data_IF_933336656651
#
_entry.id   IF_933336656651
#
_cell.length_a   1.000
_cell.length_b   1.000
_cell.length_c   1.000
_cell.angle_alpha   90.00
_cell.angle_beta   90.00
_cell.angle_gamma   90.00
#
_symmetry.space_group_name_H-M   'P 1'
#
loop_
_entity.id
_entity.type
_entity.pdbx_description
1 polymer ?
#
# COMPACT_ATOMS: atom_id res chain seq x y z
N UNK A 1 -11.67 -0.71 -2.73
CA UNK A 1 -11.86 0.70 -3.59
C UNK A 1 -12.26 1.80 -3.87
N UNK A 2 -13.46 1.55 -3.86
CA UNK A 2 -14.42 2.89 -4.20
C UNK A 2 -14.65 3.54 -2.32
N UNK A 3 -14.06 2.76 -1.33
CA UNK A 3 -14.80 2.89 -0.75
C UNK A 3 -13.47 4.84 -0.10
N UNK A 4 -12.40 3.96 -1.06
CA UNK A 4 -11.15 5.64 -0.29
C UNK A 4 -11.22 6.39 -1.14
N UNK A 5 -11.76 6.33 -2.87
CA UNK A 5 -12.09 6.85 -3.98
C UNK A 5 -12.12 8.52 -2.87
N UNK A 6 -13.04 8.60 -2.27
CA UNK A 6 -13.59 10.16 -1.99
C UNK A 6 -12.42 10.57 -1.56
N UNK A 7 -11.38 10.14 -0.80
CA UNK A 7 -9.98 10.82 0.14
C UNK A 7 -9.33 11.13 -0.92
N UNK A 8 -8.98 10.12 -1.69
CA UNK A 8 -8.35 10.07 -3.15
C UNK A 8 -8.71 11.52 -3.62
N UNK A 9 -9.79 11.89 -4.09
CA UNK A 9 -10.44 13.08 -5.21
C UNK A 9 -10.55 14.08 -4.08
N UNK A 10 -10.16 14.04 -2.43
CA UNK A 10 -9.93 15.55 -2.03
C UNK A 10 -8.79 15.86 -1.96
N UNK A 11 -7.92 14.84 -1.97
CA UNK A 11 -6.48 15.15 -1.99
C UNK A 11 -5.40 15.39 -3.00
N UNK A 12 -6.70 15.56 -4.38
CA UNK A 12 -6.15 15.35 -5.60
C UNK A 12 -5.21 14.34 -6.14
N UNK A 13 -5.39 13.02 -5.64
CA UNK A 13 -4.51 12.44 -6.19
C UNK A 13 -5.01 11.31 -7.54
N UNK A 14 -4.77 11.47 -8.72
CA UNK A 14 -5.14 10.60 -9.91
C UNK A 14 -5.06 8.89 -9.54
N UNK A 15 -6.19 8.64 -9.87
CA UNK A 15 -5.75 6.90 -9.34
C UNK A 15 -6.18 6.10 -10.71
N UNK A 16 -4.51 5.96 -11.00
CA UNK A 16 -5.01 4.14 -12.41
C UNK A 16 -4.83 3.13 -12.35
N UNK A 17 -5.34 2.48 -12.66
CA UNK A 17 -6.02 0.61 -12.31
C UNK A 17 -5.34 0.34 -13.45
N UNK A 18 -4.61 -1.24 -13.94
CA UNK A 18 -4.30 -1.69 -14.49
C UNK A 18 -4.12 -3.47 -14.02
N UNK A 19 -5.02 -4.42 -15.01
CA UNK A 19 -5.23 -5.46 -14.95
C UNK A 19 -5.89 -6.11 -13.38
N UNK A 20 -6.74 -5.16 -13.55
CA UNK A 20 -7.02 -5.79 -12.04
C UNK A 20 -8.08 -6.62 -11.60
N UNK A 21 -8.27 -7.37 -12.56
CA UNK A 21 -9.06 -8.88 -12.95
C UNK A 21 -8.93 -10.26 -11.96
N UNK A 22 -7.40 -10.26 -11.51
CA UNK A 22 -7.12 -10.99 -11.13
C UNK A 22 -7.98 -11.22 -9.41
N UNK A 23 -8.27 -12.37 -8.62
CA UNK A 23 -9.08 -13.30 -7.86
C UNK A 23 -8.44 -13.54 -6.68
N UNK A 24 -8.60 -13.55 -5.66
CA UNK A 24 -7.77 -13.59 -4.47
C UNK A 24 -8.99 -14.35 -3.60
N UNK A 25 -8.94 -15.51 -2.78
CA UNK A 25 -9.15 -16.02 -1.37
C UNK A 25 -9.26 -15.17 -0.36
N UNK A 26 -9.33 -14.28 0.25
CA UNK A 26 -9.02 -13.76 0.98
C UNK A 26 -10.16 -13.08 2.04
N UNK A 27 -10.02 -12.45 3.17
CA UNK A 27 -10.98 -11.75 3.96
C UNK A 27 -11.20 -10.55 3.11
N UNK A 28 -12.16 -10.13 2.16
CA UNK A 28 -12.40 -8.66 1.63
C UNK A 28 -12.81 -7.28 2.59
N UNK A 29 -12.91 -7.79 3.82
CA UNK A 29 -12.91 -6.84 5.10
C UNK A 29 -11.94 -6.17 5.01
N UNK A 30 -10.85 -7.10 5.41
CA UNK A 30 -9.37 -6.44 6.10
C UNK A 30 -8.55 -5.96 4.84
N UNK A 31 -8.55 -7.18 3.99
CA UNK A 31 -8.02 -6.22 2.06
C UNK A 31 -8.36 -5.19 2.30
N UNK A 32 -9.60 -4.65 2.29
CA UNK A 32 -10.13 -3.44 2.17
C UNK A 32 -9.47 -2.41 3.01
N UNK A 33 -9.31 -2.64 4.46
CA UNK A 33 -8.92 -1.93 5.22
C UNK A 33 -6.99 -1.37 4.99
N UNK A 34 -6.50 -2.77 4.75
CA UNK A 34 -5.50 -2.75 4.53
C UNK A 34 -4.77 -2.03 3.63
N UNK A 35 -5.98 -1.81 2.18
CA UNK A 35 -5.36 -1.02 1.26
C UNK A 35 -5.55 0.44 1.76
N UNK A 36 -6.58 0.23 2.44
CA UNK A 36 -6.44 1.85 2.52
C UNK A 36 -5.49 2.90 3.31
N UNK A 37 -4.41 2.05 4.38
CA UNK A 37 -3.60 2.21 4.67
C UNK A 37 -2.43 2.82 3.66
N UNK A 38 -2.36 1.77 3.05
CA UNK A 38 -1.76 2.17 1.40
C UNK A 38 -1.77 3.20 1.01
N UNK A 39 -3.41 3.82 0.52
CA UNK A 39 -3.82 4.53 -0.14
C UNK A 39 -3.16 5.93 0.28
N UNK A 40 -3.76 5.91 1.65
CA UNK A 40 -3.76 6.87 2.49
C UNK A 40 -2.76 7.33 2.76
N UNK A 41 -1.54 6.34 3.05
CA UNK A 41 0.22 6.71 2.96
C UNK A 41 0.65 7.50 1.77
N UNK A 42 0.38 7.16 0.58
CA UNK A 42 0.47 7.35 -1.38
C UNK A 42 0.19 9.31 -1.01
N UNK A 43 -1.47 9.27 -0.51
CA UNK A 43 -2.02 10.65 -0.51
C UNK A 43 -1.30 11.55 0.44
N UNK A 44 -0.88 11.27 1.42
CA UNK A 44 0.24 11.86 2.27
C UNK A 44 1.48 13.04 1.74
N UNK A 45 1.99 11.95 1.42
CA UNK A 45 3.28 12.04 0.80
C UNK A 45 3.29 12.55 -0.64
N UNK A 46 2.31 12.81 -1.26
CA UNK A 46 1.92 12.98 -2.73
C UNK A 46 2.95 13.87 -2.99
N UNK A 47 3.05 14.20 -4.51
CA UNK A 47 3.82 15.11 -5.40
C UNK A 47 2.63 16.32 -5.70
N UNK A 48 3.23 17.44 -6.54
CA UNK A 48 2.39 18.38 -6.70
C UNK A 48 1.36 17.34 -7.81
N UNK A 49 1.43 17.03 -8.63
CA UNK A 49 0.53 16.08 -9.85
C UNK A 49 0.77 14.59 -9.40
N UNK A 50 0.16 14.19 -8.32
CA UNK A 50 -0.31 12.93 -7.78
C UNK A 50 -0.49 11.86 -8.51
N UNK A 51 -0.26 10.76 -8.51
CA UNK A 51 -0.50 9.67 -9.65
C UNK A 51 -0.57 7.98 -8.71
N UNK A 52 -1.50 7.74 -8.24
CA UNK A 52 -1.81 6.32 -8.28
C UNK A 52 -1.88 5.34 -8.70
N UNK A 53 -1.23 3.88 -9.15
CA UNK A 53 -1.05 3.04 -9.84
C UNK A 53 -1.82 1.99 -9.18
N UNK A 54 -2.81 1.42 -9.40
CA UNK A 54 -3.28 0.13 -8.82
C UNK A 54 -2.90 -0.89 -10.03
N UNK A 55 -1.97 -2.06 -9.76
CA UNK A 55 -1.81 -3.01 -10.79
C UNK A 55 -2.22 -4.31 -10.12
N UNK A 56 -2.20 -5.61 -10.96
CA UNK A 56 -2.40 -6.81 -10.41
C UNK A 56 -1.58 -7.79 -11.13
N UNK A 57 -1.01 -9.02 -11.29
CA UNK A 57 -0.62 -10.13 -11.99
C UNK A 57 -0.42 -11.50 -11.23
N UNK A 58 -0.47 -12.67 -12.10
CA UNK A 58 -0.92 -13.82 -11.54
C UNK A 58 0.66 -14.40 -11.58
N UNK A 59 1.40 -14.60 -10.04
CA UNK A 59 2.53 -15.62 -10.10
C UNK A 59 2.25 -17.07 -9.83
N UNK A 60 2.40 -17.97 -11.05
CA UNK A 60 2.24 -18.73 -10.89
C UNK A 60 0.60 -19.01 -9.98
N UNK A 61 0.32 -19.62 -9.12
CA UNK A 61 -1.09 -19.89 -7.84
C UNK A 61 -0.99 -18.67 -7.16
N UNK A 62 -0.48 -17.50 -7.28
CA UNK A 62 -0.72 -16.50 -6.52
C UNK A 62 -0.48 -14.90 -7.12
N UNK A 63 -1.35 -14.15 -6.44
CA UNK A 63 -1.74 -12.65 -7.07
C UNK A 63 -0.26 -12.15 -6.39
N UNK A 64 0.31 -10.53 -7.35
CA UNK A 64 0.67 -10.15 -7.06
C UNK A 64 -0.47 -8.41 -6.78
N UNK A 65 -0.20 -7.77 -6.19
CA UNK A 65 -1.19 -6.54 -6.35
C UNK A 65 0.08 -5.43 -6.09
N UNK A 66 0.28 -4.58 -6.72
CA UNK A 66 1.45 -3.69 -6.21
C UNK A 66 0.37 -2.05 -6.40
N UNK A 67 0.62 -1.06 -5.70
CA UNK A 67 0.36 0.26 -5.32
C UNK A 67 1.30 0.98 -5.52
N UNK A 68 1.16 1.80 -6.77
CA UNK A 68 2.71 2.30 -6.69
C UNK A 68 2.21 4.28 -7.05
N UNK A 69 3.20 4.74 -6.72
CA UNK A 69 2.70 6.50 -6.69
C UNK A 69 3.95 6.76 -6.84
N UNK A 70 3.58 8.40 -7.32
CA UNK A 70 5.15 9.01 -8.06
C UNK A 70 5.31 10.10 -6.81
N UNK A 71 4.91 10.09 -5.49
CA UNK A 71 5.14 10.95 -4.43
C UNK A 71 6.75 10.85 -4.10
N UNK A 72 6.45 11.84 -3.21
CA UNK A 72 8.27 12.47 -2.62
C UNK A 72 9.02 11.08 -2.49
N UNK A 73 8.74 9.89 -2.51
CA UNK A 73 9.56 8.83 -2.16
C UNK A 73 10.21 8.60 -0.53
N UNK A 74 11.01 7.77 -0.32
CA UNK A 74 11.37 7.71 1.03
C UNK A 74 12.63 7.80 1.12
N UNK A 75 13.24 8.60 1.77
CA UNK A 75 14.81 8.22 2.01
C UNK A 75 15.49 6.54 2.03
N UNK A 76 16.48 6.13 1.66
CA UNK A 76 16.88 4.60 1.71
C UNK A 76 17.13 4.69 3.18
N UNK A 77 17.66 5.32 3.82
CA UNK A 77 18.20 5.02 5.26
C UNK A 77 16.70 4.72 6.26
N UNK A 78 15.76 5.51 5.59
CA UNK A 78 14.69 5.42 6.86
C UNK A 78 13.72 3.74 6.05
N UNK A 79 13.91 3.70 4.94
CA UNK A 79 13.22 2.86 4.04
C UNK A 79 13.25 1.14 5.31
N UNK A 80 14.33 0.66 5.55
CA UNK A 80 13.78 -1.09 6.28
C UNK A 80 12.89 -0.11 7.92
N UNK A 81 12.79 1.21 8.36
CA UNK A 81 12.27 1.47 9.52
C UNK A 81 10.41 1.70 9.52
N UNK A 82 10.36 1.82 8.29
CA UNK A 82 8.87 2.39 7.55
C UNK A 82 7.86 1.75 8.31
N UNK A 83 7.91 0.21 8.88
CA UNK A 83 7.06 -0.71 9.30
C UNK A 83 7.14 -0.56 10.68
N UNK A 84 7.88 0.04 11.39
CA UNK A 84 7.76 0.11 12.94
C UNK A 84 6.67 1.09 13.16
N UNK A 85 6.36 0.24 14.53
CA UNK A 85 5.35 1.10 15.74
C UNK A 85 6.01 2.70 15.76
N UNK A 86 4.87 3.47 15.48
CA UNK A 86 5.21 5.00 15.59
C UNK A 86 6.17 5.32 14.85
N UNK A 87 7.18 5.12 13.62
CA UNK A 87 7.83 5.43 12.62
C UNK A 87 7.13 6.32 12.20
N UNK A 88 7.20 8.20 11.80
CA UNK A 88 6.74 8.81 11.29
C UNK A 88 8.05 9.34 10.23
N UNK A 89 9.16 9.44 10.72
CA UNK A 89 9.75 9.50 9.68
C UNK A 89 10.20 10.95 9.01
N UNK A 90 11.59 11.10 8.68
CA UNK A 90 11.37 12.97 8.47
C UNK A 90 10.61 13.77 7.73
N UNK A 91 9.96 13.25 6.53
CA UNK A 91 9.08 13.84 5.70
C UNK A 91 7.38 13.84 6.22
N UNK A 92 7.01 12.49 7.43
CA UNK A 92 6.05 12.68 7.89
C UNK A 92 5.73 13.12 9.01
N UNK A 93 6.76 13.92 9.93
CA UNK A 93 6.71 15.01 10.52
C UNK A 93 6.28 16.35 9.87
N UNK A 94 6.84 16.52 8.81
CA UNK A 94 6.72 18.09 8.15
C UNK A 94 4.81 18.10 7.67
N UNK A 95 4.85 16.78 7.53
CA UNK A 95 3.28 17.04 7.04
C UNK A 95 1.85 16.74 7.98
N UNK A 96 2.59 16.47 9.07
CA UNK A 96 1.78 16.75 10.66
C UNK A 96 0.46 15.13 10.28
N UNK A 97 -0.24 15.09 11.06
CA UNK A 97 -1.28 13.94 11.78
C UNK A 97 -0.75 12.55 11.01
N UNK A 98 0.50 12.28 11.02
CA UNK A 98 0.82 11.07 11.18
C UNK A 98 1.15 10.69 12.51
N UNK A 99 0.43 9.21 13.17
CA UNK A 99 0.75 8.76 14.41
C UNK A 99 1.93 7.96 14.21
N UNK A 100 1.96 7.42 13.19
CA UNK A 100 3.24 6.04 12.30
C UNK A 100 2.57 4.85 12.62
N UNK A 101 1.59 4.96 12.72
CA UNK A 101 0.59 3.60 13.03
C UNK A 101 0.21 2.95 11.92
N UNK A 102 -0.29 3.26 10.81
CA UNK A 102 -0.79 2.90 9.11
C UNK A 102 -0.21 1.94 8.84
N UNK A 103 1.52 2.03 8.69
CA UNK A 103 2.05 1.00 7.96
C UNK A 103 2.50 -0.23 8.64
N UNK A 104 2.37 -0.06 10.26
CA UNK A 104 2.75 -0.75 11.19
C UNK A 104 1.42 -1.45 11.27
N UNK A 105 0.49 -1.50 10.99
CA UNK A 105 -0.87 -1.97 11.20
C UNK A 105 -1.09 -2.86 9.80
N UNK A 106 -1.22 -2.06 9.17
CA UNK A 106 -0.79 -2.60 7.34
C UNK A 106 -0.04 -4.18 7.67
N UNK A 107 1.00 -3.72 7.90
CA UNK A 107 1.80 -5.13 8.16
C UNK A 107 1.58 -5.89 8.91
N UNK A 108 0.69 -5.72 10.00
CA UNK A 108 0.76 -6.87 11.21
C UNK A 108 -0.87 -7.52 10.43
N UNK A 109 -1.29 -7.08 10.18
CA UNK A 109 -2.72 -6.90 9.24
C UNK A 109 -2.51 -8.13 7.91
N UNK A 110 -1.39 -7.69 7.40
CA UNK A 110 -0.99 -8.52 6.17
C UNK A 110 -0.59 -9.61 6.51
N UNK A 111 0.48 -10.10 7.76
CA UNK A 111 0.37 -11.10 7.95
C UNK A 111 -0.04 -11.78 8.77
N UNK A 112 -1.57 -11.76 9.34
CA UNK A 112 -2.70 -12.30 9.90
C UNK A 112 -3.32 -13.20 8.97
N UNK A 113 -2.78 -12.19 7.58
CA UNK A 113 -4.04 -12.71 6.05
C UNK A 113 -3.09 -13.57 5.06
N UNK A 114 -1.71 -13.82 5.51
CA UNK A 114 -0.37 -14.11 5.12
C UNK A 114 -0.22 -13.60 3.98
N UNK A 115 -0.80 -12.53 4.03
CA UNK A 115 -0.10 -11.63 2.70
C UNK A 115 1.46 -11.38 2.55
N UNK A 116 2.66 -11.37 1.92
CA UNK A 116 3.56 -10.75 1.96
C UNK A 116 3.34 -9.12 1.42
N UNK A 117 3.94 -8.12 2.56
CA UNK A 117 3.83 -6.59 2.27
C UNK A 117 5.07 -6.21 1.82
N UNK A 118 5.62 -5.71 1.34
CA UNK A 118 7.03 -5.22 0.66
C UNK A 118 7.12 -3.99 0.05
N UNK A 119 7.89 -3.05 0.18
CA UNK A 119 8.14 -1.58 -0.03
C UNK A 119 9.55 -1.37 -0.78
N UNK A 120 9.41 -0.77 -2.09
CA UNK A 120 10.68 -0.50 -2.60
C UNK A 120 10.11 1.52 -2.73
N UNK A 121 11.19 2.22 -2.77
CA UNK A 121 11.10 3.61 -2.88
C UNK A 121 12.48 4.16 -3.39
N UNK A 122 12.22 5.40 -3.81
CA UNK A 122 13.70 5.85 -4.46
C UNK A 122 13.22 7.46 -4.00
N UNK A 123 13.79 7.91 -3.00
CA UNK A 123 13.66 9.53 -2.94
C UNK A 123 13.51 10.80 -4.15
N UNK A 124 12.37 11.11 -4.44
CA UNK A 124 11.84 12.20 -5.52
C UNK A 124 11.67 11.23 -6.47
N UNK A 125 11.11 10.15 -6.20
CA UNK A 125 10.36 9.30 -7.96
C UNK A 125 9.18 8.36 -7.28
N UNK A 126 8.91 8.38 -5.62
CA UNK A 126 7.90 7.55 -5.40
C UNK A 126 8.19 6.37 -4.38
N UNK A 127 7.24 5.56 -4.44
CA UNK A 127 7.10 4.40 -3.58
C UNK A 127 6.09 3.38 -4.07
N UNK A 128 6.53 1.95 -4.07
CA UNK A 128 6.06 1.02 -4.69
C UNK A 128 5.51 0.36 -3.57
N UNK A 129 4.34 -0.37 -2.81
CA UNK A 129 4.02 -1.13 -2.16
C UNK A 129 3.88 -2.43 -2.78
N UNK A 130 4.09 -3.29 -2.82
CA UNK A 130 2.96 -5.00 -3.54
C UNK A 130 3.07 -5.95 -2.23
N UNK A 131 1.34 -6.40 -2.56
CA UNK A 131 1.04 -7.21 -1.37
C UNK A 131 0.88 -8.79 -2.36
N UNK A 132 1.56 -9.70 -2.06
CA UNK A 132 1.62 -10.95 -2.56
C UNK A 132 0.78 -11.69 -1.71
N UNK A 133 -0.28 -12.43 -2.17
CA UNK A 133 -1.39 -13.08 -1.62
C UNK A 133 -1.02 -14.58 -1.55
N UNK A 134 -1.28 -15.21 -1.00
CA UNK A 134 -1.02 -16.54 -0.82
C UNK A 134 -2.25 -17.28 -1.70
N UNK A 135 -0.98 -19.01 -2.26
CA UNK A 135 -2.29 -19.29 -3.20
C UNK A 135 -3.39 -19.84 -2.91
N UNK A 136 -4.58 -19.87 -3.55
CA UNK A 136 -5.50 -20.37 -3.56
C UNK A 136 -5.81 -21.90 -2.80
N UNK A 137 -5.17 -22.65 -3.01
CA UNK A 137 -4.71 -23.93 -1.96
C UNK A 137 -4.87 -23.73 -0.49
N UNK A 138 -4.00 -22.84 -0.50
CA UNK A 138 -3.76 -22.46 1.23
C UNK A 138 -4.67 -22.10 2.11
N UNK A 139 -5.86 -21.07 1.08
CA UNK A 139 -6.73 -20.79 1.78
C UNK A 139 -8.19 -21.81 1.74
N UNK A 140 -8.14 -22.80 0.87
CA UNK A 140 -9.04 -23.52 0.47
C UNK A 140 -8.73 -24.41 1.95
N UNK A 141 -8.00 -24.96 2.90
CA UNK A 141 -7.74 -25.52 3.75
C UNK A 141 -8.02 -25.02 5.22
N UNK A 142 -8.33 -23.22 5.27
CA UNK A 142 -8.91 -22.82 6.68
C UNK A 142 -10.41 -23.02 6.64
#
# INVERSE_FOLDING_TARGET
LQSHRALLIQSGVRVETRDLDQRVYTDGKWVCFLLGQLLQNAARYRSAQPVVTLSARALGRRVELTVEDNGIGIPAHELPRIFDRGFTGSNGRSRGGSTGMGLYLARRLAAALEIELRAASEEGKGTRMTLLFPARENLSKL
#
